data_IF_867352322610
#
_entry.id   IF_867352322610
#
_cell.length_a   1.000
_cell.length_b   1.000
_cell.length_c   1.000
_cell.angle_alpha   90.00
_cell.angle_beta   90.00
_cell.angle_gamma   90.00
#
_symmetry.space_group_name_H-M   'P 1'
#
loop_
_entity.id
_entity.type
_entity.pdbx_description
1 polymer ?
#
# COMPACT_ATOMS: atom_id res chain seq x y z
N UNK A 1 -28.27 53.76 -0.60
CA UNK A 1 -27.01 54.45 -0.89
C UNK A 1 -25.55 53.26 -0.62
N UNK A 2 -25.57 52.41 -1.74
CA UNK A 2 -24.57 51.43 -1.94
C UNK A 2 -23.35 51.93 -1.82
N UNK A 3 -22.72 51.89 -0.04
CA UNK A 3 -20.91 52.20 0.13
C UNK A 3 -20.54 51.46 -0.90
N UNK A 4 -19.90 51.63 -1.63
CA UNK A 4 -18.31 51.26 -2.51
C UNK A 4 -17.20 50.64 -1.69
N UNK A 5 -16.70 49.70 -2.12
CA UNK A 5 -15.38 49.15 -1.16
C UNK A 5 -14.58 50.06 -1.36
N UNK A 6 -13.45 49.84 -0.78
CA UNK A 6 -12.72 51.15 -1.05
C UNK A 6 -11.29 50.29 -1.55
N UNK A 7 -10.33 51.16 -1.92
CA UNK A 7 -9.44 50.07 -2.69
C UNK A 7 -8.15 50.25 -1.68
N UNK A 8 -8.06 50.72 -0.16
CA UNK A 8 -7.49 50.18 0.68
C UNK A 8 -8.15 48.93 1.44
N UNK A 9 -9.09 48.72 1.84
CA UNK A 9 -9.93 47.23 1.96
C UNK A 9 -10.19 46.11 0.69
N UNK A 10 -10.04 46.50 -0.34
CA UNK A 10 -9.63 45.17 -1.14
C UNK A 10 -8.03 44.70 -0.81
N UNK A 11 -7.05 45.63 -1.05
CA UNK A 11 -5.35 45.30 -0.56
C UNK A 11 -5.49 44.51 0.93
N UNK A 12 -5.81 45.03 1.90
CA UNK A 12 -6.07 44.60 3.06
C UNK A 12 -7.09 43.11 3.21
N UNK A 13 -7.64 42.85 1.94
CA UNK A 13 -8.77 41.94 2.18
C UNK A 13 -7.48 40.86 1.67
N UNK A 14 -7.55 41.26 -0.08
CA UNK A 14 -6.45 40.26 -0.49
C UNK A 14 -5.17 39.66 0.06
N UNK A 15 -4.23 41.07 0.93
CA UNK A 15 -3.54 40.44 1.91
C UNK A 15 -4.08 39.58 3.02
N UNK A 16 -4.92 39.45 3.75
CA UNK A 16 -5.39 38.75 4.56
C UNK A 16 -5.92 37.04 4.02
N UNK A 17 -5.87 37.20 2.72
CA UNK A 17 -6.54 35.90 1.91
C UNK A 17 -5.21 35.06 1.93
N UNK A 18 -3.88 36.02 1.13
CA UNK A 18 -2.86 35.52 0.70
C UNK A 18 -2.37 34.74 1.84
N UNK A 19 -2.10 35.52 3.08
CA UNK A 19 -2.03 34.82 4.39
C UNK A 19 -2.17 33.58 4.97
N UNK A 20 -3.78 33.86 4.60
CA UNK A 20 -4.10 32.34 5.31
C UNK A 20 -4.16 31.15 4.11
N UNK A 21 -4.17 31.79 3.04
CA UNK A 21 -3.20 30.71 1.70
C UNK A 21 -2.25 30.34 1.78
N UNK A 22 -1.01 30.63 2.64
CA UNK A 22 0.14 30.44 2.66
C UNK A 22 0.10 29.49 4.06
N UNK A 23 -0.69 29.22 4.95
CA UNK A 23 -0.71 28.59 6.44
C UNK A 23 -1.82 27.78 5.65
N UNK A 24 -2.81 27.61 5.26
CA UNK A 24 -3.65 26.73 4.93
C UNK A 24 -3.46 25.55 3.80
N UNK A 25 -2.58 26.19 2.95
CA UNK A 25 -2.37 25.39 1.65
C UNK A 25 -1.26 23.93 2.35
N UNK A 26 -0.44 23.97 2.93
CA UNK A 26 0.66 22.87 3.73
C UNK A 26 -0.58 22.06 4.56
N UNK A 27 -0.92 22.43 5.28
CA UNK A 27 -1.64 21.90 6.86
C UNK A 27 -2.38 21.11 5.66
N UNK A 28 -3.55 21.30 4.71
CA UNK A 28 -4.14 20.72 3.68
C UNK A 28 -3.46 19.57 2.85
N UNK A 29 -2.65 19.64 2.89
CA UNK A 29 -1.78 18.61 1.52
C UNK A 29 -0.90 17.75 2.63
N UNK A 30 -0.26 18.06 3.75
CA UNK A 30 0.27 17.40 5.12
C UNK A 30 -1.12 16.28 5.45
N UNK A 31 -2.38 16.66 5.38
CA UNK A 31 -3.27 16.10 6.15
C UNK A 31 -4.02 14.98 4.98
N UNK A 32 -3.48 15.37 3.67
CA UNK A 32 -4.18 14.87 2.34
C UNK A 32 -3.00 13.46 2.82
N UNK A 33 -1.88 13.40 2.30
CA UNK A 33 -1.25 12.84 1.91
C UNK A 33 -1.25 11.29 3.39
N UNK A 34 -1.66 11.82 4.86
CA UNK A 34 -1.76 10.72 6.02
C UNK A 34 -3.05 10.22 5.06
N UNK A 35 -4.44 10.84 4.96
CA UNK A 35 -5.19 9.74 4.55
C UNK A 35 -5.18 9.13 3.52
N UNK A 36 -4.20 9.29 2.83
CA UNK A 36 -4.36 8.83 1.11
C UNK A 36 -3.31 7.36 1.92
N UNK A 37 -2.41 7.13 2.72
CA UNK A 37 -1.52 6.32 3.25
C UNK A 37 -2.91 5.35 4.14
N UNK A 38 -3.49 6.16 4.98
CA UNK A 38 -4.50 5.36 5.75
C UNK A 38 -5.74 4.63 4.61
N UNK A 39 -5.93 5.38 3.87
CA UNK A 39 -6.98 4.62 3.23
C UNK A 39 -6.50 3.58 2.43
N UNK A 40 -5.23 3.74 1.21
CA UNK A 40 -4.64 2.15 1.17
C UNK A 40 -3.89 1.17 2.09
N UNK A 41 -3.50 1.70 3.48
CA UNK A 41 -3.25 0.73 4.14
C UNK A 41 -5.17 -0.29 4.53
N UNK A 42 -5.85 0.57 4.54
CA UNK A 42 -6.94 -0.19 5.19
C UNK A 42 -7.80 -1.26 4.14
N UNK A 43 -7.73 -0.43 2.60
CA UNK A 43 -8.32 -1.20 1.63
C UNK A 43 -6.95 -2.73 1.42
N UNK A 44 -6.29 -2.20 1.32
CA UNK A 44 -4.88 -3.56 1.63
C UNK A 44 -4.99 -4.45 2.42
N UNK A 45 -5.23 -3.99 4.09
CA UNK A 45 -5.05 -4.84 4.81
C UNK A 45 -6.76 -5.82 4.89
N UNK A 46 -7.64 -5.54 4.03
CA UNK A 46 -8.69 -6.15 4.25
C UNK A 46 -8.89 -7.17 3.00
N UNK A 47 -8.29 -6.84 1.80
CA UNK A 47 -7.40 -7.46 1.06
C UNK A 47 -6.87 -8.85 1.24
N UNK A 48 -5.65 -8.57 1.81
CA UNK A 48 -5.13 -9.50 2.87
C UNK A 48 -6.07 -10.52 4.09
N UNK A 49 -6.68 -9.87 4.62
CA UNK A 49 -7.39 -10.53 5.48
C UNK A 49 -8.55 -11.75 4.77
N UNK A 50 -9.08 -11.14 3.50
CA UNK A 50 -9.95 -12.02 2.81
C UNK A 50 -9.21 -13.19 2.27
N UNK A 51 -7.63 -13.10 1.85
CA UNK A 51 -6.69 -14.05 0.88
C UNK A 51 -7.16 -14.98 2.42
N UNK A 52 -6.23 -14.56 3.88
CA UNK A 52 -6.19 -15.29 4.71
C UNK A 52 -7.18 -15.48 5.46
N UNK A 53 -8.34 -15.62 4.82
CA UNK A 53 -9.41 -16.12 5.43
C UNK A 53 -10.32 -17.23 4.42
N UNK A 54 -9.45 -17.11 3.55
CA UNK A 54 -9.73 -18.06 2.40
C UNK A 54 -8.69 -19.33 2.32
N UNK A 55 -7.27 -19.00 2.61
CA UNK A 55 -6.12 -19.72 3.44
C UNK A 55 -6.63 -20.53 3.97
N UNK A 56 -7.23 -20.16 5.59
CA UNK A 56 -7.28 -20.66 6.55
C UNK A 56 -8.65 -22.00 6.39
N UNK A 57 -9.87 -21.55 5.00
CA UNK A 57 -10.60 -22.46 4.98
C UNK A 57 -10.11 -23.44 3.81
N UNK A 58 -8.57 -23.48 3.21
CA UNK A 58 -8.00 -24.05 2.03
C UNK A 58 -7.00 -25.03 2.52
N UNK A 59 -6.95 -26.34 2.15
CA UNK A 59 -5.66 -27.20 1.94
C UNK A 59 -4.13 -26.60 1.37
N UNK A 60 -4.80 -25.66 0.24
CA UNK A 60 -3.66 -25.44 -1.10
C UNK A 60 -2.59 -23.87 0.26
N UNK A 61 -1.28 -24.01 -0.38
CA UNK A 61 -0.67 -23.09 -0.21
C UNK A 61 -0.98 -22.08 -1.52
N UNK A 62 -0.68 -20.41 -0.60
CA UNK A 62 -0.69 -19.85 -1.25
C UNK A 62 0.19 -18.72 -1.65
N UNK A 63 0.37 -18.52 -2.63
CA UNK A 63 1.90 -17.50 -3.02
C UNK A 63 1.29 -16.39 -3.17
N UNK A 64 2.09 -15.07 -2.24
CA UNK A 64 1.91 -13.56 -2.23
C UNK A 64 2.79 -13.34 -3.19
N UNK A 65 2.94 -13.02 -4.53
CA UNK A 65 3.75 -11.87 -5.27
C UNK A 65 3.64 -10.50 -5.75
N UNK A 66 4.62 -10.00 -5.12
CA UNK A 66 4.58 -8.34 -5.24
C UNK A 66 5.04 -7.91 -6.87
N UNK A 67 4.40 -6.96 -7.51
CA UNK A 67 5.19 -6.69 -9.07
C UNK A 67 5.02 -4.92 -8.62
N UNK A 68 6.23 -4.48 -8.96
CA UNK A 68 6.66 -3.54 -9.16
C UNK A 68 7.20 -2.73 -10.63
N UNK A 69 6.82 -1.75 -10.96
CA UNK A 69 7.24 -0.92 -12.45
C UNK A 69 7.47 0.39 -11.71
N UNK A 70 9.21 0.60 -11.47
CA UNK A 70 9.56 1.63 -10.88
C UNK A 70 9.29 3.03 -12.15
N UNK A 71 9.54 2.78 -13.47
CA UNK A 71 8.97 3.59 -14.45
C UNK A 71 7.75 4.11 -14.61
N UNK A 72 6.85 3.20 -14.34
CA UNK A 72 5.51 3.42 -14.60
C UNK A 72 5.10 4.20 -13.31
N UNK A 73 5.39 4.12 -12.13
CA UNK A 73 5.42 4.09 -10.47
C UNK A 73 4.07 3.30 -10.55
N UNK A 74 3.95 2.10 -10.64
CA UNK A 74 3.01 0.96 -11.10
C UNK A 74 3.44 0.40 -9.85
N UNK A 75 2.50 -0.64 -8.99
CA UNK A 75 2.60 -1.37 -8.53
C UNK A 75 1.34 -2.35 -7.93
N UNK A 76 1.50 -3.79 -7.97
CA UNK A 76 0.70 -4.59 -7.60
C UNK A 76 0.68 -6.08 -6.87
N UNK A 77 -0.25 -6.17 -6.46
CA UNK A 77 0.11 -7.79 -5.48
C UNK A 77 -1.18 -8.96 -6.53
N UNK A 78 0.02 -9.76 -6.36
CA UNK A 78 -1.08 -11.23 -6.58
C UNK A 78 -1.03 -11.99 -5.65
N UNK A 79 -2.47 -12.83 -5.10
CA UNK A 79 -2.15 -14.01 -4.04
C UNK A 79 -2.87 -15.17 -5.22
N UNK A 80 -2.38 -15.86 -5.57
CA UNK A 80 -2.67 -16.84 -6.53
C UNK A 80 -2.41 -18.57 -5.44
N UNK A 81 -3.15 -19.44 -6.12
CA UNK A 81 -2.80 -20.90 -5.35
C UNK A 81 -0.84 -21.35 -5.96
N UNK A 82 -0.37 -22.03 -5.01
CA UNK A 82 0.85 -22.67 -5.60
C UNK A 82 0.54 -23.19 -6.72
N UNK A 83 1.09 -22.81 -8.01
CA UNK A 83 1.11 -23.19 -9.36
C UNK A 83 2.54 -23.10 -10.02
N UNK A 84 2.81 -23.91 -10.55
CA UNK A 84 4.11 -23.76 -12.06
C UNK A 84 4.28 -21.82 -12.83
N UNK A 85 2.90 -21.99 -12.59
CA UNK A 85 3.17 -20.48 -13.67
C UNK A 85 2.91 -19.36 -12.26
N UNK A 86 3.22 -18.32 -12.58
CA UNK A 86 3.40 -17.15 -11.32
C UNK A 86 2.85 -16.15 -12.26
N UNK A 87 1.59 -15.69 -11.71
CA UNK A 87 0.91 -14.39 -12.58
C UNK A 87 1.45 -13.52 -11.86
N UNK A 88 1.69 -12.07 -13.51
CA UNK A 88 1.91 -10.79 -13.19
C UNK A 88 0.89 -9.98 -13.13
N UNK A 89 0.86 -9.13 -12.09
CA UNK A 89 -0.46 -8.83 -12.10
C UNK A 89 -0.60 -7.53 -12.63
N UNK A 90 1.02 -6.85 -13.70
CA UNK A 90 1.04 -6.08 -14.37
C UNK A 90 1.03 -6.52 -15.69
N UNK A 91 0.06 -7.46 -15.96
CA UNK A 91 0.29 -8.49 -17.13
C UNK A 91 -1.24 -9.22 -17.53
N UNK A 92 -2.25 -9.25 -16.35
CA UNK A 92 -3.36 -9.87 -15.88
C UNK A 92 -3.54 -11.05 -17.20
N UNK A 93 -3.80 -10.54 -18.26
CA UNK A 93 -4.02 -11.28 -19.52
C UNK A 93 -2.90 -12.75 -19.47
N UNK A 94 -2.31 -12.38 -18.96
CA UNK A 94 -1.30 -13.76 -19.53
C UNK A 94 -1.57 -14.68 -18.47
N UNK A 95 -2.31 -14.24 -17.71
CA UNK A 95 -2.51 -15.38 -16.38
C UNK A 95 -3.48 -16.24 -16.85
N UNK A 96 -2.98 -17.84 -16.86
CA UNK A 96 -4.04 -18.92 -16.92
C UNK A 96 -5.07 -18.72 -15.20
N UNK A 97 -6.33 -19.03 -16.10
CA UNK A 97 -7.31 -19.23 -15.47
C UNK A 97 -7.52 -20.48 -14.49
N UNK A 98 -6.44 -21.11 -14.47
CA UNK A 98 -6.63 -22.32 -13.75
C UNK A 98 -5.86 -22.38 -12.39
N UNK A 99 -4.80 -21.38 -12.37
CA UNK A 99 -3.87 -20.25 -10.91
C UNK A 99 -4.95 -20.05 -9.83
N UNK A 100 -6.23 -19.87 -10.48
CA UNK A 100 -7.08 -19.01 -9.13
C UNK A 100 -5.71 -17.85 -8.39
N UNK A 101 -5.62 -16.72 -9.46
CA UNK A 101 -4.99 -15.28 -8.65
C UNK A 101 -6.25 -15.08 -8.30
N UNK A 102 -5.64 -14.12 -7.59
CA UNK A 102 -6.46 -12.92 -6.63
C UNK A 102 -5.76 -11.26 -7.37
N UNK A 103 -6.00 -10.56 -7.60
CA UNK A 103 -5.28 -9.54 -8.17
C UNK A 103 -5.49 -8.19 -6.87
N UNK A 104 -4.45 -7.74 -6.43
CA UNK A 104 -4.82 -6.24 -5.70
C UNK A 104 -4.09 -4.86 -6.14
N UNK A 105 -4.72 -4.03 -6.94
CA UNK A 105 -4.43 -2.50 -7.51
C UNK A 105 -4.58 -1.57 -6.66
N UNK A 106 -3.57 -0.80 -6.43
CA UNK A 106 -3.76 0.69 -5.77
C UNK A 106 -4.62 1.46 -5.81
N UNK A 107 -5.21 2.17 -5.39
CA UNK A 107 -6.31 3.06 -5.84
C UNK A 107 -5.30 4.64 -5.84
N UNK A 108 -4.46 4.94 -5.07
CA UNK A 108 -3.65 5.89 -5.36
C UNK A 108 -2.37 5.79 -5.74
N UNK A 109 -1.89 5.89 -6.71
CA UNK A 109 -0.57 6.32 -7.82
C UNK A 109 0.75 7.14 -6.71
N UNK A 110 0.20 7.50 -5.68
CA UNK A 110 1.58 8.02 -4.76
C UNK A 110 1.91 7.26 -4.36
N UNK A 111 0.93 6.20 -3.57
CA UNK A 111 1.76 5.27 -2.95
C UNK A 111 2.39 4.09 -3.70
N UNK A 112 3.35 3.22 -2.98
CA UNK A 112 4.52 3.01 -3.07
C UNK A 112 5.01 1.89 -2.34
N UNK A 113 4.84 0.18 -2.71
CA UNK A 113 4.86 -0.79 -1.94
C UNK A 113 6.74 -1.51 -2.02
N UNK A 114 7.19 -1.39 -1.25
CA UNK A 114 8.96 -1.77 -0.92
C UNK A 114 8.47 -3.34 -0.07
N UNK A 115 9.61 -3.97 -1.14
CA UNK A 115 9.63 -5.90 -0.52
C UNK A 115 11.15 -5.96 -0.79
N UNK A 116 11.67 -7.07 0.01
CA UNK A 116 12.84 -7.50 -0.25
C UNK A 116 12.93 -8.10 -1.14
N UNK A 117 11.80 -8.99 -1.30
CA UNK A 117 11.39 -9.55 -3.37
C UNK A 117 9.66 -9.18 -4.18
N UNK A 118 10.76 -9.30 -5.24
CA UNK A 118 9.65 -9.05 -5.99
C UNK A 118 9.25 -10.05 -7.08
N UNK A 119 8.49 -9.90 -7.93
CA UNK A 119 8.41 -11.07 -9.08
C UNK A 119 9.24 -10.96 -9.94
N UNK A 120 9.72 -12.26 -10.40
CA UNK A 120 9.36 -13.54 -10.40
C UNK A 120 9.35 -14.55 -8.61
N UNK A 121 9.82 -13.82 -7.91
CA UNK A 121 9.95 -14.66 -6.30
C UNK A 121 8.44 -14.09 -5.84
N UNK A 122 8.11 -14.70 -4.99
CA UNK A 122 7.18 -15.01 -4.02
C UNK A 122 8.16 -14.53 -2.63
N UNK A 123 7.19 -13.05 -2.01
CA UNK A 123 7.77 -12.71 -1.20
C UNK A 123 7.71 -13.66 0.13
N UNK A 124 6.23 -14.14 0.44
CA UNK A 124 5.21 -14.36 1.41
C UNK A 124 4.91 -16.04 0.53
N UNK A 125 4.49 -17.15 1.21
CA UNK A 125 3.91 -18.36 1.26
C UNK A 125 2.88 -18.38 2.40
N UNK A 126 1.43 -18.45 2.27
CA UNK A 126 0.04 -18.61 3.16
C UNK A 126 -0.30 -20.25 3.13
N UNK A 127 -0.42 -20.50 4.15
CA UNK A 127 -1.09 -22.00 4.76
C UNK A 127 -2.09 -22.45 5.65
N UNK A 128 -3.34 -23.18 5.59
CA UNK A 128 -3.88 -23.01 6.54
C UNK A 128 -3.35 -23.76 7.68
N UNK A 129 -1.92 -24.71 7.41
CA UNK A 129 -1.39 -25.51 8.36
C UNK A 129 -0.61 -24.62 9.56
N UNK A 130 -0.71 -24.02 10.74
CA UNK A 130 -0.30 -23.89 11.57
C UNK A 130 1.21 -23.81 11.56
N UNK A 131 2.65 -22.72 11.86
CA UNK A 131 3.55 -22.77 12.04
C UNK A 131 4.27 -23.05 10.47
N UNK A 132 3.63 -23.17 9.53
CA UNK A 132 4.39 -23.19 8.31
C UNK A 132 4.95 -21.62 7.62
N UNK A 133 4.41 -20.25 8.12
CA UNK A 133 4.10 -19.25 7.69
C UNK A 133 5.59 -18.19 8.30
N UNK A 134 6.64 -18.25 6.68
CA UNK A 134 8.16 -17.25 6.90
C UNK A 134 7.67 -15.81 7.59
N UNK A 135 8.27 -15.76 8.54
CA UNK A 135 8.48 -13.89 9.41
C UNK A 135 9.00 -13.21 8.18
N UNK A 136 7.58 -12.50 7.27
CA UNK A 136 8.12 -11.58 6.65
C UNK A 136 7.23 -10.56 6.67
N UNK A 137 7.83 -9.31 5.51
CA UNK A 137 7.29 -8.00 5.62
C UNK A 137 7.23 -7.49 4.75
N UNK A 138 7.06 -6.50 4.01
CA UNK A 138 6.82 -5.14 3.14
C UNK A 138 6.20 -4.20 3.85
N UNK A 139 6.72 -2.72 2.90
CA UNK A 139 6.57 -1.44 3.81
C UNK A 139 5.22 -0.86 2.88
N UNK A 140 4.40 -0.04 2.73
CA UNK A 140 3.34 1.02 2.08
C UNK A 140 4.33 1.98 2.70
N UNK A 141 4.31 3.12 1.50
CA UNK A 141 4.76 4.19 1.68
C UNK A 141 3.92 4.96 0.94
N UNK A 142 3.75 6.17 1.29
CA UNK A 142 3.13 7.62 0.71
C UNK A 142 3.91 8.62 0.91
N UNK A 143 5.09 9.18 -0.15
CA UNK A 143 5.72 9.93 0.33
C UNK A 143 7.05 9.96 1.47
N UNK A 144 6.75 10.79 2.66
CA UNK A 144 7.51 10.24 4.15
C UNK A 144 6.78 9.29 4.62
N UNK A 145 5.63 9.38 4.67
CA UNK A 145 4.80 8.50 5.61
C UNK A 145 5.04 7.25 5.17
N UNK A 146 5.45 6.10 6.01
CA UNK A 146 5.32 4.89 6.08
C UNK A 146 4.71 3.26 6.96
N UNK A 147 4.30 2.65 6.43
CA UNK A 147 3.52 1.72 7.22
C UNK A 147 4.10 0.28 6.85
N UNK A 148 4.11 -0.22 7.72
CA UNK A 148 4.96 -1.88 7.70
C UNK A 148 3.61 -2.83 7.93
N UNK A 149 3.52 -3.90 7.23
CA UNK A 149 2.92 -4.93 7.04
C UNK A 149 3.80 -6.09 7.39
N UNK A 150 3.63 -7.32 8.14
CA UNK A 150 3.93 -7.68 8.84
C UNK A 150 3.54 -8.71 9.00
N UNK A 151 3.34 -10.34 8.54
CA UNK A 151 3.38 -11.54 8.49
C UNK A 151 3.89 -12.24 10.08
N UNK A 152 3.03 -12.97 10.70
CA UNK A 152 3.62 -13.50 11.67
C UNK A 152 3.44 -15.23 11.76
N UNK A 153 4.60 -15.80 11.62
CA UNK A 153 4.22 -17.66 12.19
C UNK A 153 2.70 -18.63 11.84
N UNK A 154 1.68 -17.80 12.25
CA UNK A 154 0.72 -18.35 12.44
C UNK A 154 -0.65 -17.28 11.53
N UNK A 155 -0.03 -16.59 10.61
CA UNK A 155 -1.16 -15.96 9.40
C UNK A 155 -1.27 -14.51 9.81
N UNK A 156 -1.09 -14.25 11.15
CA UNK A 156 -1.49 -12.68 11.99
C UNK A 156 -0.68 -11.75 11.08
N UNK A 157 -1.50 -11.43 10.30
CA UNK A 157 -1.23 -9.80 9.69
C UNK A 157 -1.15 -8.45 10.70
N UNK A 158 0.31 -8.13 11.17
CA UNK A 158 0.24 -7.32 11.86
C UNK A 158 0.55 -5.97 11.21
N UNK A 159 0.07 -4.82 11.44
CA UNK A 159 0.17 -3.21 11.05
C UNK A 159 1.32 -2.61 11.91
N UNK A 160 2.52 -1.91 11.37
CA UNK A 160 3.21 -1.47 12.62
C UNK A 160 3.52 -0.04 12.03
N UNK A 161 3.82 1.00 12.66
CA UNK A 161 4.35 2.08 12.28
C UNK A 161 5.92 2.67 12.02
N UNK A 162 5.71 4.15 11.97
CA UNK A 162 7.32 4.33 11.63
C UNK A 162 8.52 3.62 12.18
N UNK A 163 8.50 3.31 13.69
CA UNK A 163 9.43 3.27 14.50
C UNK A 163 10.38 2.18 14.48
N UNK A 164 9.12 1.20 13.44
CA UNK A 164 9.80 -0.53 13.69
C UNK A 164 9.99 -0.87 12.16
N UNK A 165 10.54 -0.17 11.34
CA UNK A 165 10.68 -0.50 10.43
C UNK A 165 12.40 -0.91 9.88
N UNK A 166 12.96 -1.51 10.90
CA UNK A 166 14.52 -1.69 10.89
C UNK A 166 15.10 -2.66 10.13
N UNK A 167 13.94 -3.63 10.28
CA UNK A 167 14.06 -5.41 10.53
C UNK A 167 13.87 -5.92 8.79
N UNK A 168 12.97 -4.85 8.36
CA UNK A 168 12.15 -5.45 7.36
C UNK A 168 12.80 -4.78 5.64
N UNK A 169 13.63 -4.30 5.84
CA UNK A 169 13.85 -3.31 4.88
C UNK A 169 15.74 -3.33 4.97
N UNK A 170 16.63 -3.64 6.21
CA UNK A 170 17.91 -3.89 6.05
C UNK A 170 18.01 -5.40 6.55
N UNK A 171 18.19 -6.14 5.72
CA UNK A 171 19.24 -6.75 5.21
C UNK A 171 20.23 -6.66 4.26
N UNK A 172 20.81 -5.48 4.80
CA UNK A 172 22.39 -4.95 3.42
C UNK A 172 23.49 -6.24 4.12
N UNK A 173 23.84 -7.29 3.53
CA UNK A 173 25.02 -8.04 2.96
C UNK A 173 24.59 -8.91 1.79
#
# INVERSE_FOLDING_TARGET
MQKGFTLLEMLIALFIISLLLTLALPAWQQHSQQTILQKEQQKLYVFLRQIQARVENSTDIWLLLANRDPVGKRWCLTAQIKNSHLCDCLNPVACPQNVFAHFYYPAFAETVLVSKRYYPLEFTRLSGIRNTTSTTCFVLQANQQRTLFSFFNVGSLKLKGNQSLSACVNDEE
#
